data_IF_828340590337
#
_entry.id   IF_828340590337
#
_cell.length_a   1.000
_cell.length_b   1.000
_cell.length_c   1.000
_cell.angle_alpha   90.00
_cell.angle_beta   90.00
_cell.angle_gamma   90.00
#
_symmetry.space_group_name_H-M   'P 1'
#
loop_
_entity.id
_entity.type
_entity.pdbx_description
1 polymer ?
#
# COMPACT_ATOMS: atom_id res chain seq x y z
N UNK A 1 -13.62 13.35 -18.59
CA UNK A 1 -12.97 13.67 -16.99
C UNK A 1 -14.30 12.13 -16.76
N UNK A 2 -13.50 11.31 -16.33
CA UNK A 2 -14.14 10.05 -15.61
C UNK A 2 -14.69 10.59 -13.78
N UNK A 3 -15.57 10.66 -13.82
CA UNK A 3 -15.80 11.18 -12.01
C UNK A 3 -15.41 9.81 -11.19
N UNK A 4 -14.30 10.84 -10.22
CA UNK A 4 -14.30 9.73 -9.32
C UNK A 4 -13.28 10.20 -8.20
N UNK A 5 -13.04 9.63 -6.99
CA UNK A 5 -12.54 10.41 -5.68
C UNK A 5 -10.64 9.92 -6.20
N UNK A 6 -9.93 10.72 -6.96
CA UNK A 6 -8.41 10.95 -6.83
C UNK A 6 -7.48 10.75 -5.75
N UNK A 7 -8.26 11.96 -4.82
CA UNK A 7 -6.86 11.71 -3.59
C UNK A 7 -7.68 11.86 -2.52
N UNK A 8 -7.50 10.41 -1.51
CA UNK A 8 -7.78 10.19 0.45
C UNK A 8 -6.52 10.35 0.78
N UNK A 9 -6.60 11.16 1.71
CA UNK A 9 -5.73 11.52 3.03
C UNK A 9 -6.73 11.91 4.19
N UNK A 10 -5.69 10.43 4.62
CA UNK A 10 -6.26 9.73 6.21
C UNK A 10 -5.42 9.73 6.81
N UNK A 11 -4.09 10.56 6.73
CA UNK A 11 -2.73 10.71 7.95
C UNK A 11 -3.07 11.01 9.42
N UNK A 12 -2.14 10.53 9.95
CA UNK A 12 -2.21 11.00 11.28
C UNK A 12 -4.19 10.69 12.41
N UNK A 13 -4.45 9.43 11.89
CA UNK A 13 -5.47 9.35 12.56
C UNK A 13 -5.24 8.01 13.58
N UNK A 14 -6.17 7.32 13.82
CA UNK A 14 -6.28 5.86 14.36
C UNK A 14 -6.82 5.13 14.03
N UNK A 15 -7.03 4.89 12.75
CA UNK A 15 -7.53 3.83 11.56
C UNK A 15 -6.16 2.07 12.11
N UNK A 16 -7.24 1.03 12.13
CA UNK A 16 -6.33 -0.11 12.12
C UNK A 16 -7.41 -1.08 11.00
N UNK A 17 -6.98 -2.51 11.37
CA UNK A 17 -7.26 -3.38 10.47
C UNK A 17 -8.69 -3.57 10.24
N UNK A 18 -9.36 -3.27 11.53
CA UNK A 18 -10.85 -3.44 12.20
C UNK A 18 -11.77 -2.31 11.71
N UNK A 19 -11.09 -1.06 11.37
CA UNK A 19 -11.51 -0.14 10.58
C UNK A 19 -11.49 0.27 8.57
N UNK A 20 -10.80 -0.67 8.18
CA UNK A 20 -10.41 -0.74 7.07
C UNK A 20 -10.89 -2.19 6.43
N UNK A 21 -12.56 -2.40 5.88
CA UNK A 21 -12.69 -3.63 5.66
C UNK A 21 -12.27 -3.64 3.74
N UNK A 22 -12.44 -5.18 3.24
CA UNK A 22 -12.28 -4.84 2.08
C UNK A 22 -12.82 -4.59 0.70
N UNK A 23 -14.11 -3.75 1.03
CA UNK A 23 -14.47 -2.91 0.57
C UNK A 23 -14.53 -1.52 0.48
N UNK A 24 -13.79 -1.12 1.55
CA UNK A 24 -13.63 0.32 1.80
C UNK A 24 -13.19 1.16 0.59
N UNK A 25 -12.39 0.83 0.04
CA UNK A 25 -12.15 1.56 -1.10
C UNK A 25 -12.42 0.95 -2.58
N UNK A 26 -13.59 -0.23 -3.14
CA UNK A 26 -13.86 -0.75 -3.75
C UNK A 26 -14.33 0.61 -4.98
N UNK A 27 -15.22 1.75 -4.45
CA UNK A 27 -15.86 2.45 -5.52
C UNK A 27 -14.46 3.44 -5.85
N UNK A 28 -13.49 3.59 -5.34
CA UNK A 28 -12.67 4.36 -6.28
C UNK A 28 -10.90 3.61 -6.89
N UNK A 29 -10.77 2.39 -6.65
CA UNK A 29 -10.37 1.51 -7.52
C UNK A 29 -9.46 2.06 -8.93
N UNK A 30 -10.68 2.42 -9.24
CA UNK A 30 -9.88 3.00 -10.87
C UNK A 30 -10.03 4.43 -10.97
N UNK A 31 -10.29 5.51 -9.72
CA UNK A 31 -10.06 6.82 -10.07
C UNK A 31 -8.60 7.14 -8.96
N UNK A 32 -8.68 6.22 -7.63
CA UNK A 32 -7.74 7.31 -6.87
C UNK A 32 -6.48 7.07 -7.44
N UNK A 33 -5.83 8.04 -7.22
CA UNK A 33 -3.93 8.25 -7.59
C UNK A 33 -2.88 8.43 -6.50
N UNK A 34 -4.08 8.78 -5.41
CA UNK A 34 -2.84 8.71 -3.92
C UNK A 34 -3.73 8.62 -2.74
N UNK A 35 -3.34 7.95 -2.18
CA UNK A 35 -3.51 7.13 -0.99
C UNK A 35 -2.76 7.67 0.20
N UNK A 36 -2.82 8.54 0.91
CA UNK A 36 -2.23 8.78 2.31
C UNK A 36 -2.98 7.86 3.60
N UNK A 37 -2.13 6.75 4.24
CA UNK A 37 -2.53 6.24 5.41
C UNK A 37 -1.47 6.19 6.46
N UNK A 38 -0.39 7.27 6.25
CA UNK A 38 0.49 7.07 7.12
C UNK A 38 0.34 7.68 8.37
N UNK A 39 1.12 7.26 9.53
CA UNK A 39 0.84 7.94 11.00
C UNK A 39 -0.47 7.06 11.65
N UNK A 40 -0.94 5.98 11.25
CA UNK A 40 -2.28 5.80 11.73
C UNK A 40 -1.46 3.97 12.48
N UNK A 41 -2.50 3.38 13.07
CA UNK A 41 -2.82 1.71 13.55
C UNK A 41 -2.57 0.53 13.17
N UNK A 42 -2.41 0.58 11.28
CA UNK A 42 -2.58 -0.56 10.56
C UNK A 42 -1.33 -1.64 10.35
N UNK A 43 -1.64 -2.73 11.32
CA UNK A 43 -1.24 -3.47 11.16
C UNK A 43 -0.51 -4.63 9.92
N UNK A 44 -1.59 -4.83 8.95
CA UNK A 44 -1.19 -5.00 7.70
C UNK A 44 -1.56 -3.92 6.31
N UNK A 45 -1.12 -4.03 5.31
CA UNK A 45 -1.05 -3.46 3.80
C UNK A 45 -3.18 -3.79 3.58
N UNK A 46 -3.69 -2.76 3.56
CA UNK A 46 -4.94 -2.57 3.26
C UNK A 46 -5.28 -3.37 2.27
N UNK A 47 -6.50 -4.76 2.23
CA UNK A 47 -6.56 -5.41 1.23
C UNK A 47 -7.12 -4.40 0.01
N UNK A 48 -7.29 -4.88 -1.38
CA UNK A 48 -7.72 -4.10 -2.61
C UNK A 48 -6.51 -3.28 -3.10
N UNK A 49 -5.28 -2.84 -2.52
CA UNK A 49 -4.50 -1.77 -3.52
C UNK A 49 -4.30 -2.57 -4.73
N UNK A 50 -3.88 -3.87 -4.14
CA UNK A 50 -3.55 -4.16 -5.66
C UNK A 50 -4.59 -4.25 -7.21
N UNK A 51 -5.86 -4.21 -6.64
CA UNK A 51 -6.57 -3.69 -7.67
C UNK A 51 -6.58 -2.30 -7.95
N UNK A 52 -5.73 -1.25 -7.47
CA UNK A 52 -5.69 0.14 -7.60
C UNK A 52 -5.18 0.60 -8.80
N UNK A 53 -4.83 0.19 -9.99
CA UNK A 53 -4.10 0.54 -11.47
C UNK A 53 -4.00 1.92 -11.64
N UNK A 54 -4.84 3.12 -11.04
CA UNK A 54 -4.47 4.42 -10.99
C UNK A 54 -3.66 4.61 -10.20
N UNK A 55 -3.26 4.01 -9.16
CA UNK A 55 -2.83 4.29 -7.72
C UNK A 55 -1.26 4.85 -8.19
N UNK A 56 -0.78 6.12 -7.98
CA UNK A 56 0.57 6.23 -8.22
C UNK A 56 1.69 6.62 -6.52
N UNK A 57 0.66 7.22 -5.69
CA UNK A 57 1.27 7.57 -4.13
C UNK A 57 0.26 6.61 -3.36
N UNK A 58 0.90 5.50 -2.77
CA UNK A 58 1.32 5.19 -1.37
C UNK A 58 1.54 5.18 -0.21
N UNK A 59 1.42 5.79 0.86
CA UNK A 59 1.50 6.25 2.15
C UNK A 59 1.05 4.82 3.25
N UNK A 60 1.81 4.14 3.66
CA UNK A 60 1.83 3.49 4.70
C UNK A 60 2.69 3.47 5.76
N UNK A 61 4.12 4.63 5.28
CA UNK A 61 4.92 4.62 6.81
C UNK A 61 4.48 5.20 8.26
N UNK A 62 5.07 4.91 9.01
CA UNK A 62 5.03 4.99 10.59
C UNK A 62 3.18 4.32 10.82
N UNK A 63 3.10 3.09 11.25
CA UNK A 63 2.38 2.43 11.43
C UNK A 63 2.94 0.97 11.65
N UNK A 64 2.12 0.16 12.45
CA UNK A 64 2.63 -0.85 12.58
C UNK A 64 2.45 -2.27 11.90
N UNK A 65 2.84 -2.35 10.61
CA UNK A 65 3.20 -3.11 10.21
C UNK A 65 3.83 -4.12 10.00
N UNK A 66 3.49 -5.33 9.81
CA UNK A 66 4.42 -6.66 10.05
C UNK A 66 5.01 -7.07 8.98
N UNK A 67 4.44 -7.40 8.04
CA UNK A 67 4.58 -8.71 6.73
C UNK A 67 4.21 -7.55 5.55
N UNK A 68 4.21 -8.00 4.41
CA UNK A 68 3.99 -7.89 3.23
C UNK A 68 4.11 -8.79 2.46
N UNK A 69 2.38 -9.66 2.45
CA UNK A 69 2.11 -10.55 2.21
C UNK A 69 1.92 -10.46 0.62
N UNK A 70 2.55 -11.96 -0.48
CA UNK A 70 1.95 -11.74 -1.95
C UNK A 70 0.69 -11.50 -1.80
N UNK A 71 0.40 -10.58 -3.38
CA UNK A 71 -1.16 -10.23 -3.38
C UNK A 71 -1.48 -9.08 -2.70
N UNK A 72 -1.03 -8.11 -1.72
CA UNK A 72 -1.18 -6.94 -1.21
C UNK A 72 -1.45 -5.91 -1.98
N UNK A 73 -0.13 -6.14 -2.86
CA UNK A 73 0.44 -5.02 -3.43
C UNK A 73 0.22 -5.04 -5.11
N UNK A 74 0.91 -6.31 -5.42
CA UNK A 74 1.23 -6.95 -6.49
C UNK A 74 0.35 -8.20 -6.52
N UNK A 75 -0.71 -8.08 -7.39
CA UNK A 75 -1.05 -9.66 -8.10
C UNK A 75 0.10 -10.46 -8.97
N UNK A 76 0.26 -11.71 -8.42
CA UNK A 76 1.07 -12.44 -9.02
C UNK A 76 0.83 -13.33 -10.18
N UNK A 77 -0.86 -13.36 -10.43
CA UNK A 77 -1.14 -14.23 -11.16
C UNK A 77 -1.80 -12.80 -12.77
N UNK A 78 -1.27 -11.84 -12.60
CA UNK A 78 -1.81 -11.38 -13.95
C UNK A 78 -0.38 -10.29 -14.16
N UNK A 79 0.03 -10.55 -15.19
CA UNK A 79 1.42 -9.79 -15.83
C UNK A 79 1.06 -8.52 -15.94
N UNK A 80 0.30 -7.65 -15.01
CA UNK A 80 0.40 -6.35 -15.78
C UNK A 80 1.12 -5.54 -14.50
N UNK A 81 1.98 -4.11 -15.07
CA UNK A 81 2.68 -3.49 -14.05
C UNK A 81 1.74 -2.25 -13.51
N UNK A 82 2.10 -1.95 -12.31
CA UNK A 82 1.31 -0.83 -11.37
C UNK A 82 1.48 0.08 -11.78
N UNK A 83 1.12 1.28 -11.85
CA UNK A 83 1.31 2.89 -12.06
C UNK A 83 1.75 3.47 -10.50
N UNK A 84 2.55 2.56 -9.44
CA UNK A 84 2.70 3.24 -8.33
C UNK A 84 4.21 3.83 -8.82
N UNK A 85 4.45 4.75 -8.47
CA UNK A 85 5.77 5.43 -8.46
C UNK A 85 6.27 5.78 -7.10
N UNK A 86 5.45 5.76 -5.48
CA UNK A 86 5.95 5.90 -4.67
C UNK A 86 5.09 5.34 -3.85
N UNK A 87 5.77 4.09 -3.09
CA UNK A 87 5.50 3.14 -2.09
C UNK A 87 6.59 3.35 -0.88
N UNK A 88 5.41 4.36 0.27
CA UNK A 88 6.32 4.42 1.42
C UNK A 88 5.54 3.56 2.37
N UNK A 89 6.76 2.58 3.11
CA UNK A 89 6.93 1.80 4.06
C UNK A 89 7.60 1.53 5.46
N UNK A 90 8.41 2.81 5.35
CA UNK A 90 9.98 2.73 6.56
C UNK A 90 8.63 3.59 7.93
N UNK A 91 9.51 3.20 8.56
CA UNK A 91 9.08 3.26 10.22
C UNK A 91 7.80 2.02 10.67
N UNK A 92 7.69 1.19 10.15
CA UNK A 92 6.68 0.36 10.29
C UNK A 92 7.23 -1.26 11.10
N UNK A 93 7.11 -2.53 11.10
CA UNK A 93 7.78 -3.24 12.01
C UNK A 93 8.08 -4.59 11.03
N UNK A 94 8.33 -4.04 9.90
CA UNK A 94 8.15 -5.14 8.51
C UNK A 94 9.50 -5.91 8.31
N UNK A 95 9.74 -7.48 8.57
CA UNK A 95 10.77 -8.13 8.70
C UNK A 95 11.02 -8.14 7.24
N UNK A 96 12.33 -7.19 6.73
CA UNK A 96 12.33 -7.49 4.99
C UNK A 96 13.01 -8.61 4.49
N UNK A 97 13.36 -9.50 5.52
CA UNK A 97 14.10 -10.60 4.90
C UNK A 97 13.34 -11.94 4.56
N UNK A 98 11.68 -11.53 4.91
CA UNK A 98 11.13 -12.37 5.10
C UNK A 98 9.60 -12.09 4.18
N UNK A 99 10.27 -10.79 2.98
CA UNK A 99 9.24 -10.52 1.99
C UNK A 99 9.33 -11.28 0.57
N UNK A 100 8.28 -12.00 -0.05
CA UNK A 100 8.87 -12.46 -1.19
C UNK A 100 9.03 -11.86 -2.30
N UNK A 101 9.83 -12.53 -3.10
CA UNK A 101 10.28 -11.78 -4.30
C UNK A 101 9.14 -11.33 -5.41
N UNK A 102 7.57 -11.64 -5.02
CA UNK A 102 6.66 -11.75 -6.07
C UNK A 102 5.92 -10.71 -4.78
N UNK A 103 6.25 -10.00 -3.71
CA UNK A 103 5.48 -9.28 -2.99
C UNK A 103 5.18 -7.37 -3.90
N UNK A 104 6.43 -7.30 -4.80
CA UNK A 104 6.60 -6.26 -5.41
C UNK A 104 6.72 -6.23 -7.45
N UNK A 105 6.65 -7.29 -7.62
CA UNK A 105 6.47 -8.23 -8.70
C UNK A 105 6.65 -6.90 -10.05
N UNK A 106 5.07 -6.45 -9.52
CA UNK A 106 3.87 -5.30 -10.29
C UNK A 106 5.19 -3.81 -10.98
N UNK A 107 5.85 -3.83 -9.72
CA UNK A 107 6.67 -2.12 -9.87
C UNK A 107 7.58 -2.39 -10.53
N UNK A 108 8.05 -1.46 -11.39
CA UNK A 108 8.48 -1.24 -12.31
C UNK A 108 10.08 -0.78 -11.76
N UNK A 109 10.31 -0.25 -10.58
CA UNK A 109 11.59 0.66 -10.35
C UNK A 109 11.63 0.64 -8.98
N UNK A 110 12.42 -0.68 -8.44
CA UNK A 110 12.99 -0.54 -6.83
C UNK A 110 13.02 0.58 -5.96
N UNK A 111 13.33 1.80 -6.69
CA UNK A 111 13.52 3.38 -6.30
C UNK A 111 12.01 3.44 -5.95
N UNK A 112 11.28 3.26 -6.31
CA UNK A 112 9.74 3.65 -5.91
C UNK A 112 9.49 3.26 -4.36
N UNK A 113 10.12 2.75 -4.23
CA UNK A 113 9.75 1.53 -2.83
C UNK A 113 10.49 2.17 -1.50
N UNK A 114 10.16 2.66 -0.64
CA UNK A 114 10.91 3.54 0.59
C UNK A 114 10.65 2.11 1.44
N UNK A 115 11.64 1.10 1.80
CA UNK A 115 11.21 0.17 2.49
C UNK A 115 11.62 0.75 4.53
N UNK A 116 13.05 1.04 4.38
CA UNK A 116 13.67 1.73 5.48
C UNK A 116 13.75 2.90 5.95
N UNK A 117 13.58 3.04 6.99
CA UNK A 117 14.07 2.44 8.70
C UNK A 117 13.03 1.73 8.62
N UNK A 118 13.02 0.17 9.47
CA UNK A 118 11.94 -0.93 10.29
C UNK A 118 12.06 -0.52 11.84
N UNK A 119 11.56 -0.43 12.69
CA UNK A 119 11.24 -0.33 14.29
C UNK A 119 11.65 -1.74 14.59
N UNK A 120 12.65 -2.52 13.90
CA UNK A 120 12.71 -3.83 14.37
C UNK A 120 13.38 -3.58 15.98
N UNK A 121 12.77 -4.12 17.17
CA UNK A 121 13.45 -4.47 18.54
C UNK A 121 14.37 -5.68 18.51
#
# INVERSE_FOLDING_TARGET
MVPGLEYLYLSFNRLSDGGVDPVSFYGAYHSLRELFLDHNDLKSIPPGIEAMKALHFLRLNNNKIRNVLPEQICNAEVDDDSTLEHLHLENNYIKTREISSYAFSCIRSYSSIVLRPQNIK
#
